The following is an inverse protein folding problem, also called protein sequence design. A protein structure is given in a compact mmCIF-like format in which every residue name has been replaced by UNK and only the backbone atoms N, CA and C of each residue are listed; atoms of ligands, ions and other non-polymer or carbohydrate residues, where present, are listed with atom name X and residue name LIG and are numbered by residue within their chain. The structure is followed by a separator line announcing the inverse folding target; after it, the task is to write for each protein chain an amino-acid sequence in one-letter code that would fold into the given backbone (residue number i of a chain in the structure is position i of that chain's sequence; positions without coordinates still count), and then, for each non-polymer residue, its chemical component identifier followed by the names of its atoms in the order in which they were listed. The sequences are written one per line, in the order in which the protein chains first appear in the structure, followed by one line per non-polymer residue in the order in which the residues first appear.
data_IF_536306819686
#
_entry.id   IF_536306819686
#
_cell.length_a   1.000
_cell.length_b   1.000
_cell.length_c   1.000
_cell.angle_alpha   90.00
_cell.angle_beta   90.00
_cell.angle_gamma   90.00
#
_symmetry.space_group_name_H-M   'P 1'
#
loop_
_entity.id
_entity.type
_entity.pdbx_description
1 polymer ?
#
# COMPACT_ATOMS: atom_id res chain seq x y z
N UNK A 1 -0.80 -76.48 -19.77
CA UNK A 1 -1.45 -74.89 -19.68
C UNK A 1 -0.49 -74.44 -19.05
N UNK A 2 0.61 -73.97 -19.84
CA UNK A 2 2.17 -73.47 -18.83
C UNK A 2 1.38 -71.97 -18.07
N UNK A 3 1.13 -71.51 -17.07
CA UNK A 3 0.72 -70.22 -16.29
C UNK A 3 2.68 -69.40 -16.23
N UNK A 4 2.15 -68.27 -17.10
CA UNK A 4 3.12 -67.55 -17.32
C UNK A 4 3.16 -66.81 -15.86
N UNK A 5 3.77 -66.71 -14.91
CA UNK A 5 4.15 -65.87 -13.85
C UNK A 5 4.96 -64.67 -14.16
N UNK A 6 3.98 -63.55 -13.98
CA UNK A 6 4.82 -62.43 -14.30
C UNK A 6 5.25 -62.26 -12.99
N UNK A 7 6.67 -61.85 -12.99
CA UNK A 7 7.15 -61.62 -11.67
C UNK A 7 6.94 -60.11 -11.65
N UNK A 8 6.25 -59.90 -10.19
CA UNK A 8 6.11 -58.70 -9.70
C UNK A 8 7.38 -57.70 -9.17
N UNK A 9 8.24 -57.18 -9.84
CA UNK A 9 9.22 -56.31 -9.82
C UNK A 9 8.92 -55.65 -8.39
N UNK A 10 9.42 -55.92 -7.38
CA UNK A 10 9.42 -54.91 -6.57
C UNK A 10 10.31 -53.88 -6.20
N UNK A 11 10.38 -52.37 -6.22
CA UNK A 11 10.91 -51.42 -5.55
C UNK A 11 12.15 -51.58 -4.21
N UNK A 12 12.91 -51.60 -4.80
CA UNK A 12 14.43 -51.04 -3.88
C UNK A 12 14.22 -49.89 -2.86
N UNK A 13 14.49 -50.52 -1.73
CA UNK A 13 15.11 -49.49 -0.31
C UNK A 13 15.57 -48.14 -0.98
N UNK A 14 16.60 -48.94 -1.77
CA UNK A 14 17.49 -47.84 -2.38
C UNK A 14 16.85 -46.90 -3.26
N UNK A 15 16.20 -47.07 -4.40
CA UNK A 15 15.26 -46.24 -5.46
C UNK A 15 14.39 -45.46 -4.61
N UNK A 16 13.69 -45.82 -3.59
CA UNK A 16 12.68 -45.05 -2.86
C UNK A 16 13.74 -44.00 -2.19
N UNK A 17 14.78 -44.41 -1.52
CA UNK A 17 15.44 -43.41 -0.94
C UNK A 17 16.30 -42.24 -2.28
N UNK A 18 16.65 -42.45 -2.87
CA UNK A 18 16.88 -41.55 -3.83
C UNK A 18 15.81 -40.72 -4.36
N UNK A 19 14.99 -41.34 -4.46
CA UNK A 19 13.12 -40.46 -4.83
C UNK A 19 12.95 -39.35 -4.04
N UNK A 20 12.80 -40.13 -2.51
CA UNK A 20 12.87 -39.05 -1.69
C UNK A 20 13.96 -37.94 -1.16
N UNK A 21 14.95 -38.02 -1.60
CA UNK A 21 15.88 -37.34 -1.55
C UNK A 21 15.96 -35.90 -2.68
N UNK A 22 15.91 -36.89 -3.71
CA UNK A 22 15.50 -35.58 -5.19
C UNK A 22 14.32 -34.43 -4.64
N UNK A 23 12.92 -35.48 -4.49
CA UNK A 23 11.92 -34.58 -3.41
C UNK A 23 12.41 -33.56 -2.41
N UNK A 24 13.03 -33.84 -1.48
CA UNK A 24 13.44 -32.66 -0.59
C UNK A 24 14.29 -31.83 -1.36
N UNK A 25 15.31 -31.98 -1.73
CA UNK A 25 16.41 -31.16 -2.68
C UNK A 25 15.68 -30.14 -3.54
N UNK A 26 14.52 -30.70 -4.26
CA UNK A 26 13.55 -29.55 -4.98
C UNK A 26 12.37 -28.99 -4.72
N UNK A 27 11.84 -29.63 -3.33
CA UNK A 27 11.19 -29.19 -2.78
C UNK A 27 11.53 -27.79 -1.78
N UNK A 28 13.16 -27.91 -1.16
CA UNK A 28 14.10 -26.70 -0.30
C UNK A 28 14.38 -25.22 -1.92
N UNK A 29 14.26 -25.97 -2.95
CA UNK A 29 14.26 -24.96 -4.43
C UNK A 29 13.43 -24.07 -4.43
N UNK A 30 12.14 -24.97 -4.28
CA UNK A 30 10.97 -24.42 -4.81
C UNK A 30 10.49 -23.30 -3.65
N UNK A 31 10.55 -23.82 -2.36
CA UNK A 31 10.31 -22.88 -1.32
C UNK A 31 10.52 -21.50 -1.54
N UNK A 32 12.03 -21.25 -1.68
CA UNK A 32 12.93 -20.19 -2.26
C UNK A 32 12.84 -19.40 -3.01
N UNK A 33 12.30 -20.38 -3.88
CA UNK A 33 12.06 -19.42 -5.58
C UNK A 33 10.31 -18.85 -5.24
N UNK A 34 9.65 -19.27 -4.73
CA UNK A 34 8.33 -19.02 -4.81
C UNK A 34 8.45 -17.63 -3.50
N UNK A 35 9.07 -17.30 -2.47
CA UNK A 35 9.16 -16.17 -1.73
C UNK A 35 9.89 -15.41 -2.22
N UNK A 36 10.82 -15.42 -3.43
CA UNK A 36 11.72 -14.01 -4.02
C UNK A 36 10.39 -14.06 -4.79
N UNK A 37 9.47 -14.82 -5.66
CA UNK A 37 8.86 -14.40 -6.39
C UNK A 37 7.67 -13.84 -5.91
N UNK A 38 7.03 -13.83 -4.77
CA UNK A 38 6.14 -12.90 -4.02
C UNK A 38 6.56 -11.34 -3.86
N UNK A 39 7.89 -11.69 -3.27
CA UNK A 39 8.45 -10.26 -2.71
C UNK A 39 8.09 -9.03 -4.18
N UNK A 40 9.20 -9.97 -5.19
CA UNK A 40 8.86 -9.18 -6.71
C UNK A 40 7.81 -8.53 -6.80
N UNK A 41 6.93 -9.63 -6.89
CA UNK A 41 5.31 -9.07 -7.25
C UNK A 41 4.55 -8.13 -6.50
N UNK A 42 4.95 -7.56 -5.13
CA UNK A 42 4.39 -7.13 -3.90
C UNK A 42 5.06 -5.58 -4.55
N UNK A 43 6.36 -5.80 -4.89
CA UNK A 43 7.03 -4.70 -4.90
C UNK A 43 6.23 -4.06 -6.38
N UNK A 44 6.33 -4.78 -7.33
CA UNK A 44 5.42 -4.18 -8.62
C UNK A 44 4.27 -3.83 -8.04
N UNK A 45 3.42 -4.54 -7.78
CA UNK A 45 1.81 -3.75 -7.18
C UNK A 45 1.54 -3.01 -6.73
N UNK A 46 2.85 -2.40 -5.60
CA UNK A 46 3.07 -1.13 -5.39
C UNK A 46 2.89 -0.15 -5.76
N UNK A 47 4.61 -0.52 -7.34
CA UNK A 47 4.63 0.87 -7.95
C UNK A 47 3.42 1.19 -9.37
N UNK A 48 3.06 -0.49 -9.43
CA UNK A 48 1.58 -0.08 -10.18
C UNK A 48 0.70 0.53 -9.61
N UNK A 49 0.19 0.42 -8.04
CA UNK A 49 -0.72 1.18 -7.25
C UNK A 49 -0.25 2.80 -7.31
N UNK A 50 1.32 2.75 -6.85
CA UNK A 50 1.58 4.19 -7.24
C UNK A 50 1.10 4.98 -8.44
N UNK A 51 1.39 4.66 -9.31
CA UNK A 51 0.83 4.81 -10.69
C UNK A 51 -0.33 5.05 -11.09
N UNK A 52 -1.22 4.11 -10.80
CA UNK A 52 -2.44 3.93 -10.81
C UNK A 52 -3.03 5.79 -9.76
N UNK A 53 -2.38 5.87 -8.48
CA UNK A 53 -2.78 6.84 -7.80
C UNK A 53 -2.17 8.40 -8.48
N UNK A 54 -0.76 8.31 -8.65
CA UNK A 54 -0.56 9.74 -9.36
C UNK A 54 -1.46 10.04 -10.40
N UNK A 55 -1.62 9.21 -11.43
CA UNK A 55 -2.77 9.60 -12.26
C UNK A 55 -4.31 10.01 -11.92
N UNK A 56 -4.64 9.51 -10.82
CA UNK A 56 -5.58 10.01 -10.69
C UNK A 56 -5.58 11.31 -10.10
N UNK A 57 -4.27 11.54 -9.23
CA UNK A 57 -4.09 12.64 -9.00
C UNK A 57 -4.16 14.11 -9.78
N UNK A 58 -3.12 12.79 -11.01
CA UNK A 58 -2.87 14.28 -11.85
C UNK A 58 -4.26 14.86 -12.33
N UNK A 59 -5.17 13.87 -12.84
CA UNK A 59 -6.64 14.07 -12.94
C UNK A 59 -7.20 14.53 -12.19
N UNK A 60 -7.41 14.81 -10.95
CA UNK A 60 -7.96 15.49 -9.81
C UNK A 60 -7.49 17.14 -10.28
N UNK A 61 -6.71 16.87 -9.92
CA UNK A 61 -5.72 18.98 -10.60
C UNK A 61 -6.34 19.41 -11.38
N UNK A 62 -6.19 18.37 -12.65
CA UNK A 62 -6.61 18.90 -13.69
C UNK A 62 -7.90 19.57 -14.12
N UNK A 63 -8.87 19.22 -13.05
CA UNK A 63 -10.41 19.48 -12.98
C UNK A 63 -10.19 21.04 -12.48
N UNK A 64 -11.49 21.50 -13.38
CA UNK A 64 -11.36 22.87 -12.49
C UNK A 64 -11.81 23.55 -11.32
N UNK A 65 -12.19 22.69 -11.29
CA UNK A 65 -13.30 22.11 -9.64
C UNK A 65 -12.35 22.73 -8.67
N UNK A 66 -11.11 21.93 -8.89
CA UNK A 66 -9.56 21.46 -7.83
C UNK A 66 -8.67 22.77 -8.05
N UNK A 67 -8.15 23.09 -9.32
CA UNK A 67 -7.21 23.25 -9.57
C UNK A 67 -6.02 23.17 -8.90
N UNK A 68 -5.71 22.34 -7.86
CA UNK A 68 -4.74 21.96 -6.98
C UNK A 68 -4.65 20.18 -6.88
N UNK A 69 -3.78 19.85 -6.05
CA UNK A 69 -4.06 18.25 -5.35
C UNK A 69 -4.40 18.62 -4.13
N UNK A 70 -5.27 17.65 -3.97
CA UNK A 70 -5.69 17.45 -2.56
C UNK A 70 -4.69 18.21 -1.37
N UNK A 71 -5.00 18.56 -0.14
CA UNK A 71 -4.42 19.51 1.23
C UNK A 71 -3.67 17.65 1.85
N UNK A 72 -2.80 17.91 3.29
CA UNK A 72 -2.51 17.06 3.74
C UNK A 72 -3.77 16.78 4.48
N UNK A 73 -5.05 17.18 4.74
CA UNK A 73 -5.78 17.85 6.24
C UNK A 73 -6.87 17.43 5.51
N UNK A 74 -8.00 17.20 6.05
CA UNK A 74 -9.73 17.34 5.84
C UNK A 74 -10.19 18.77 6.68
N UNK A 75 -9.03 19.48 7.34
CA UNK A 75 -9.34 20.81 8.03
C UNK A 75 -10.28 21.71 6.90
N UNK A 76 -11.50 22.20 6.81
CA UNK A 76 -12.30 23.04 5.77
C UNK A 76 -13.27 21.97 5.18
N UNK A 77 -13.14 20.85 4.72
CA UNK A 77 -13.44 19.97 3.82
C UNK A 77 -15.38 19.90 4.43
N UNK A 78 -16.07 20.38 3.79
CA UNK A 78 -17.36 20.20 4.02
C UNK A 78 -18.08 18.93 4.29
N UNK A 79 -18.36 18.45 5.81
CA UNK A 79 -18.74 17.34 5.87
C UNK A 79 -17.52 16.64 6.98
N UNK A 80 -16.40 16.82 6.86
CA UNK A 80 -15.75 16.41 7.78
C UNK A 80 -15.68 16.52 9.09
N UNK A 81 -16.57 17.73 9.65
CA UNK A 81 -16.26 17.50 11.19
C UNK A 81 -15.57 18.07 11.73
N UNK A 82 -15.20 17.96 13.04
CA UNK A 82 -13.93 18.42 13.71
C UNK A 82 -13.09 16.57 13.71
N UNK A 83 -11.69 16.89 13.31
CA UNK A 83 -11.14 15.49 13.22
C UNK A 83 -11.13 15.42 14.39
N UNK A 84 -11.29 14.07 14.41
CA UNK A 84 -11.49 12.89 16.33
C UNK A 84 -9.89 13.07 16.41
N UNK A 85 -8.99 12.80 15.73
CA UNK A 85 -7.34 12.34 15.91
C UNK A 85 -6.35 13.70 14.82
N UNK A 86 -4.95 13.39 14.59
CA UNK A 86 -4.32 13.59 13.46
C UNK A 86 -3.72 12.18 13.07
N UNK A 87 -4.17 11.29 12.20
CA UNK A 87 -3.15 10.19 12.02
C UNK A 87 -3.78 10.33 11.02
N UNK A 88 -3.18 9.89 9.89
CA UNK A 88 -3.55 9.20 8.91
C UNK A 88 -3.33 10.41 7.76
N UNK A 89 -4.09 11.44 8.42
CA UNK A 89 -4.71 13.18 7.48
C UNK A 89 -4.28 13.46 6.12
N UNK A 90 -3.23 12.93 5.81
CA UNK A 90 -2.95 13.06 3.89
C UNK A 90 -3.05 11.67 3.55
N UNK A 91 -3.29 10.83 3.65
CA UNK A 91 -3.82 9.34 3.29
C UNK A 91 -5.18 9.23 2.92
N UNK A 92 -6.16 9.62 4.52
CA UNK A 92 -7.56 9.80 4.13
C UNK A 92 -7.86 11.02 3.26
N UNK A 93 -7.25 11.91 3.21
CA UNK A 93 -7.43 13.41 2.60
C UNK A 93 -7.60 12.84 1.01
N UNK A 94 -6.24 12.40 0.91
CA UNK A 94 -6.30 11.62 -0.37
C UNK A 94 -7.22 10.64 -0.91
N UNK A 95 -7.88 10.15 -0.11
CA UNK A 95 -8.61 8.53 -0.49
C UNK A 95 -9.88 9.59 -0.71
N UNK A 96 -10.47 10.67 0.47
CA UNK A 96 -12.22 11.24 0.30
C UNK A 96 -11.58 12.07 -1.03
N UNK A 97 -10.47 12.91 -1.40
CA UNK A 97 -10.80 13.53 -3.04
C UNK A 97 -10.69 12.28 -3.97
N UNK A 98 -10.20 10.99 -4.27
CA UNK A 98 -10.38 10.60 -5.02
C UNK A 98 -11.19 9.51 -5.40
N UNK A 99 -12.29 9.64 -4.25
CA UNK A 99 -13.27 8.43 -3.87
C UNK A 99 -14.91 10.00 -3.98
N UNK A 100 -14.69 10.89 -3.84
CA UNK A 100 -15.71 11.90 -3.60
C UNK A 100 -16.42 12.22 -5.09
N UNK A 101 -17.70 11.58 -4.94
CA UNK A 101 -19.00 12.01 -5.87
C UNK A 101 -18.59 12.66 -7.04
N UNK A 102 -17.68 14.12 -6.49
CA UNK A 102 -17.26 14.88 -7.68
C UNK A 102 -16.12 15.08 -8.26
N UNK A 103 -15.44 13.86 -8.45
CA UNK A 103 -14.36 13.07 -8.82
C UNK A 103 -14.68 12.96 -9.87
N UNK A 104 -13.95 12.91 -11.57
CA UNK A 104 -14.08 12.48 -12.73
C UNK A 104 -13.09 11.36 -13.15
N UNK A 105 -12.13 11.28 -13.23
CA UNK A 105 -11.09 10.63 -13.26
C UNK A 105 -11.95 9.15 -12.74
N UNK A 106 -10.60 8.39 -13.42
CA UNK A 106 -11.01 6.90 -13.12
C UNK A 106 -10.51 6.25 -11.47
N UNK A 107 -11.47 5.89 -10.49
CA UNK A 107 -11.27 5.74 -9.28
C UNK A 107 -10.72 4.55 -9.06
N UNK A 108 -9.34 4.83 -8.22
CA UNK A 108 -8.90 4.08 -7.73
C UNK A 108 -9.27 3.19 -6.83
N UNK A 109 -10.11 2.91 -5.93
CA UNK A 109 -10.89 2.75 -4.90
C UNK A 109 -11.73 1.72 -5.88
N UNK A 110 -12.04 1.70 -7.02
CA UNK A 110 -12.81 1.14 -7.91
C UNK A 110 -11.89 0.41 -8.83
N UNK A 111 -10.64 0.65 -9.32
CA UNK A 111 -9.57 -0.64 -10.51
C UNK A 111 -8.48 -1.04 -9.31
N UNK A 112 -8.69 -0.49 -8.25
CA UNK A 112 -7.65 -1.49 -7.57
C UNK A 112 -8.28 -2.76 -6.93
N UNK A 113 -9.23 -2.64 -6.44
CA UNK A 113 -10.45 -3.14 -6.20
C UNK A 113 -10.69 -3.50 -4.52
N UNK A 114 -11.40 -4.10 -3.53
CA UNK A 114 -11.90 -3.89 -2.51
C UNK A 114 -10.76 -4.12 -1.18
N UNK A 115 -9.76 -4.88 -1.48
CA UNK A 115 -8.93 -4.89 -0.83
C UNK A 115 -8.19 -4.54 -0.60
N UNK A 116 -7.89 -3.29 -1.91
CA UNK A 116 -6.60 -1.75 -1.78
C UNK A 116 -7.43 -0.86 -0.55
N UNK A 117 -8.49 -1.02 0.12
CA UNK A 117 -8.21 0.13 1.26
C UNK A 117 -9.07 -0.01 2.60
N UNK A 118 -8.53 0.40 3.35
CA UNK A 118 -9.16 0.16 4.92
C UNK A 118 -9.36 1.27 5.86
N UNK A 119 -10.21 1.31 6.68
CA UNK A 119 -10.21 2.25 7.58
C UNK A 119 -9.02 1.51 9.27
N UNK A 120 -8.02 2.31 8.80
CA UNK A 120 -6.62 1.86 9.68
C UNK A 120 -6.85 2.33 10.91
N UNK A 121 -7.13 3.52 10.87
CA UNK A 121 -7.54 4.08 12.88
C UNK A 121 -8.38 4.31 13.34
N UNK A 122 -9.65 3.94 12.36
CA UNK A 122 -10.97 3.85 12.94
C UNK A 122 -11.94 5.08 13.33
N UNK A 123 -11.73 5.73 12.61
CA UNK A 123 -11.98 7.28 12.41
C UNK A 123 -12.92 7.58 11.80
N UNK A 124 -13.62 8.85 11.95
CA UNK A 124 -15.25 8.52 11.42
C UNK A 124 -14.92 10.24 10.83
N UNK A 125 -15.99 10.66 9.54
CA UNK A 125 -16.55 11.91 9.53
C UNK A 125 -17.74 12.02 9.98
N UNK A 126 -18.23 13.70 10.05
CA UNK A 126 -19.56 13.94 10.21
C UNK A 126 -20.91 13.40 9.77
N UNK A 127 -20.44 13.29 8.09
CA UNK A 127 -21.10 13.45 7.02
C UNK A 127 -20.48 12.19 5.95
N UNK A 128 -21.14 11.29 5.30
CA UNK A 128 -20.42 10.32 4.43
C UNK A 128 -19.76 11.30 3.12
N UNK A 129 -18.46 11.24 2.74
CA UNK A 129 -17.91 12.43 2.11
C UNK A 129 -17.44 11.69 0.65
N UNK A 130 -17.45 10.13 0.75
CA UNK A 130 -17.35 9.07 -0.72
C UNK A 130 -18.19 8.64 -1.32
N UNK A 131 -18.12 8.12 -2.25
CA UNK A 131 -19.52 7.28 -3.12
C UNK A 131 -19.71 6.34 -2.54
N UNK A 132 -18.85 5.99 -1.22
CA UNK A 132 -19.04 4.54 -0.40
C UNK A 132 -20.79 4.49 0.30
N UNK A 133 -20.78 6.18 0.93
CA UNK A 133 -22.04 5.98 1.42
C UNK A 133 -21.69 5.92 3.07
N UNK A 134 -20.90 5.53 3.30
CA UNK A 134 -20.18 5.36 5.15
C UNK A 134 -19.33 6.89 5.06
N UNK A 135 -19.26 6.63 6.79
CA UNK A 135 -18.29 7.70 7.14
C UNK A 135 -17.08 7.88 7.26
N UNK A 136 -16.78 6.46 7.50
CA UNK A 136 -15.40 6.06 7.34
C UNK A 136 -14.53 6.61 6.22
N UNK A 137 -13.08 7.08 7.17
CA UNK A 137 -12.06 7.56 6.74
C UNK A 137 -11.47 6.58 6.17
N UNK A 138 -10.89 6.31 4.69
CA UNK A 138 -10.28 4.89 4.20
C UNK A 138 -9.37 5.68 3.94
N UNK A 139 -7.74 4.80 3.80
CA UNK A 139 -6.66 4.67 3.30
C UNK A 139 -6.19 4.17 1.84
N UNK A 140 -5.85 4.29 1.09
CA UNK A 140 -5.02 2.95 0.37
C UNK A 140 -4.01 2.47 1.04
N UNK A 141 -3.76 1.21 0.81
CA UNK A 141 -2.53 0.22 1.50
C UNK A 141 -1.71 0.11 0.60
N UNK A 142 -1.15 -0.22 0.93
CA UNK A 142 0.53 -0.54 0.12
C UNK A 142 -0.06 -2.46 0.28
N UNK A 143 1.24 -3.40 -0.36
CA UNK A 143 1.01 -4.52 -0.51
C UNK A 143 0.96 -5.25 0.89
N UNK A 144 2.01 -4.54 1.88
CA UNK A 144 2.49 -4.64 3.29
C UNK A 144 1.39 -4.25 4.42
N UNK A 145 0.50 -3.39 3.86
CA UNK A 145 -0.71 -2.82 4.54
C UNK A 145 -0.61 -1.89 5.22
N UNK A 146 0.02 -1.46 5.20
CA UNK A 146 0.31 0.50 5.55
C UNK A 146 -0.16 1.11 4.32
N UNK A 147 -1.30 2.08 5.51
CA UNK A 147 -1.69 3.53 4.56
C UNK A 147 -0.60 3.90 3.41
N UNK A 148 -0.59 4.44 2.40
CA UNK A 148 0.34 5.05 1.96
C UNK A 148 0.18 6.61 2.05
N UNK A 149 1.57 6.75 2.70
CA UNK A 149 1.89 8.28 2.74
C UNK A 149 1.46 9.32 2.22
N UNK A 150 1.07 10.26 2.07
CA UNK A 150 0.67 11.59 1.36
C UNK A 150 1.01 12.58 1.41
N UNK A 151 1.83 13.27 1.07
CA UNK A 151 2.00 15.28 1.18
C UNK A 151 2.02 16.18 0.55
N UNK A 152 1.13 16.50 0.75
CA UNK A 152 0.92 18.12 -0.27
C UNK A 152 2.07 18.92 0.03
N UNK A 153 3.03 19.91 -0.94
CA UNK A 153 3.82 20.52 -0.30
C UNK A 153 3.38 21.67 0.08
N UNK A 154 2.80 21.97 -0.04
CA UNK A 154 1.73 23.10 1.15
C UNK A 154 2.38 22.69 2.76
N UNK A 155 2.22 21.59 3.00
CA UNK A 155 2.32 20.96 4.02
C UNK A 155 3.59 20.40 4.50
N UNK A 156 4.48 20.50 3.15
CA UNK A 156 5.60 19.52 4.35
C UNK A 156 6.25 19.85 5.29
N UNK A 157 6.57 21.31 5.92
CA UNK A 157 6.56 21.84 7.18
C UNK A 157 5.86 21.60 8.23
N UNK A 158 4.59 21.12 8.11
CA UNK A 158 3.88 21.14 8.96
C UNK A 158 3.39 19.66 10.08
N UNK A 159 4.45 19.67 11.03
CA UNK A 159 4.33 18.52 11.95
C UNK A 159 3.12 17.95 12.53
N UNK A 160 1.82 18.69 12.27
CA UNK A 160 0.84 18.24 12.94
C UNK A 160 0.19 17.18 11.52
N UNK A 161 0.66 17.04 10.43
CA UNK A 161 0.02 15.95 9.43
C UNK A 161 1.53 14.48 8.93
N UNK A 162 1.81 14.68 10.30
CA UNK A 162 3.04 13.61 10.33
C UNK A 162 2.86 11.92 10.81
N UNK A 163 1.75 11.58 11.24
CA UNK A 163 1.56 10.66 11.96
C UNK A 163 0.56 9.54 11.55
N UNK A 164 1.09 8.17 11.09
CA UNK A 164 0.37 7.30 10.62
C UNK A 164 0.26 6.37 11.18
N UNK A 165 -1.02 5.62 10.84
CA UNK A 165 -0.64 4.18 11.29
C UNK A 165 0.02 3.22 10.08
N UNK A 166 1.03 2.50 10.99
CA UNK A 166 2.17 1.53 10.48
C UNK A 166 2.12 -0.06 10.91
N UNK A 167 1.72 -0.81 9.70
CA UNK A 167 1.58 -2.10 10.60
C UNK A 167 3.13 -2.55 11.06
N UNK A 168 2.99 -3.74 12.09
CA UNK A 168 4.18 -4.04 12.80
C UNK A 168 4.59 -5.12 12.05
N UNK A 169 5.95 -5.61 12.26
CA UNK A 169 6.93 -6.54 12.23
C UNK A 169 6.90 -7.30 12.78
N UNK A 170 6.40 -7.32 13.97
CA UNK A 170 6.49 -8.46 15.01
C UNK A 170 4.93 -8.98 15.47
N UNK A 171 4.17 -8.59 14.59
CA UNK A 171 2.35 -9.59 14.54
C UNK A 171 1.33 -8.33 14.96
N UNK A 172 0.76 -8.27 13.87
CA UNK A 172 -0.81 -7.91 14.22
C UNK A 172 -1.32 -6.96 14.76
N UNK A 173 -0.71 -5.81 15.45
CA UNK A 173 -1.05 -4.55 15.52
C UNK A 173 -0.40 -3.42 14.81
N UNK A 174 -1.53 -2.57 14.32
CA UNK A 174 -0.83 -1.35 13.71
C UNK A 174 0.01 -0.31 14.85
N UNK A 175 1.26 0.30 14.58
CA UNK A 175 1.96 1.40 15.50
C UNK A 175 1.30 2.84 15.23
N UNK A 176 1.68 3.80 16.20
CA UNK A 176 1.36 5.05 15.18
C UNK A 176 2.69 5.59 15.20
N UNK A 177 3.46 6.10 13.89
CA UNK A 177 4.62 6.17 14.00
C UNK A 177 4.36 7.59 13.10
N UNK A 178 5.54 8.33 13.17
CA UNK A 178 6.02 9.84 12.66
C UNK A 178 7.00 9.44 11.19
N UNK A 179 6.30 10.29 10.30
CA UNK A 179 6.61 9.92 8.72
C UNK A 179 6.90 11.30 8.01
N UNK A 180 8.04 12.03 7.29
CA UNK A 180 8.65 13.01 6.69
C UNK A 180 8.22 12.78 5.77
N UNK A 181 7.66 13.73 4.43
CA UNK A 181 8.25 14.04 3.55
C UNK A 181 9.56 13.79 3.15
N UNK A 182 9.76 12.92 2.14
CA UNK A 182 11.53 12.56 1.88
C UNK A 182 12.23 14.57 1.09
N UNK A 183 13.28 14.49 1.47
CA UNK A 183 14.57 15.54 1.13
C UNK A 183 15.25 15.10 1.05
N UNK A 184 16.50 15.90 -0.46
CA UNK A 184 17.24 15.67 -0.58
C UNK A 184 18.46 15.90 0.22
N UNK A 185 19.07 14.65 0.62
CA UNK A 185 19.85 14.56 1.68
C UNK A 185 21.23 15.98 2.01
N UNK A 186 21.49 16.37 0.61
CA UNK A 186 22.79 18.04 0.78
C UNK A 186 21.85 19.26 1.15
N UNK A 187 20.57 18.88 0.05
CA UNK A 187 19.99 20.23 0.05
C UNK A 187 18.94 20.68 0.92
N UNK A 188 18.66 19.52 1.81
CA UNK A 188 17.45 20.07 2.61
C UNK A 188 16.14 20.35 1.95
N UNK A 189 15.90 19.95 0.31
CA UNK A 189 14.99 20.40 -0.54
C UNK A 189 14.20 19.59 -0.51
N UNK A 190 12.51 19.43 -0.80
CA UNK A 190 11.75 18.12 -0.55
C UNK A 190 12.31 17.66 -1.81
N UNK A 191 11.76 16.33 -1.79
CA UNK A 191 12.01 15.59 -3.56
C UNK A 191 11.32 16.40 -4.37
N UNK A 192 9.74 16.71 -4.23
CA UNK A 192 8.69 16.85 -4.89
C UNK A 192 8.43 18.71 -4.49
N UNK A 193 9.12 19.65 -4.89
CA UNK A 193 8.62 21.30 -3.84
C UNK A 193 7.88 21.70 -4.25
N UNK A 194 6.69 21.49 -5.46
CA UNK A 194 6.14 22.31 -5.79
C UNK A 194 4.94 21.41 -6.45
N UNK A 195 4.61 20.15 -6.11
CA UNK A 195 3.61 19.12 -5.93
C UNK A 195 3.15 18.63 -4.79
N UNK A 196 3.56 17.20 -4.41
CA UNK A 196 3.30 16.31 -3.75
C UNK A 196 3.90 15.07 -3.60
N UNK A 197 4.21 14.49 -2.71
CA UNK A 197 4.72 13.32 -2.44
C UNK A 197 3.62 11.51 -1.69
N UNK A 198 4.24 10.70 -2.55
CA UNK A 198 3.09 9.93 -1.99
C UNK A 198 4.31 8.76 -1.82
N UNK A 199 4.38 7.67 -0.78
CA UNK A 199 5.22 6.66 -0.88
C UNK A 199 4.75 5.68 0.08
N UNK A 200 5.03 4.12 -0.02
CA UNK A 200 4.69 2.93 0.67
C UNK A 200 5.82 2.99 1.68
N UNK A 201 5.84 2.36 2.98
CA UNK A 201 6.40 2.00 3.89
C UNK A 201 8.17 0.91 3.14
N UNK A 202 7.26 0.45 2.00
CA UNK A 202 8.60 -0.68 1.53
C UNK A 202 8.05 -1.82 2.31
N UNK A 203 9.33 -3.06 1.53
CA UNK A 203 9.09 -4.74 2.21
C UNK A 203 9.32 -4.35 3.73
N UNK A 204 10.49 -3.87 4.23
CA UNK A 204 10.50 -3.18 5.44
C UNK A 204 9.51 -2.78 6.63
N UNK A 205 8.70 -2.96 6.21
CA UNK A 205 7.30 -1.93 6.45
C UNK A 205 7.31 -0.69 7.52
N UNK A 206 8.55 -0.09 7.59
CA UNK A 206 9.07 0.66 8.17
C UNK A 206 9.17 2.05 7.54
N UNK A 207 8.43 3.11 7.56
CA UNK A 207 8.88 4.65 7.28
C UNK A 207 9.85 5.42 6.78
N UNK A 208 10.16 6.22 6.10
CA UNK A 208 11.20 6.81 5.72
C UNK A 208 12.58 6.02 6.14
N UNK A 209 12.52 4.71 5.59
CA UNK A 209 14.02 3.63 5.81
C UNK A 209 14.31 4.20 3.50
N UNK A 210 15.64 3.50 3.49
CA UNK A 210 15.85 3.24 2.21
C UNK A 210 15.24 2.43 1.04
N UNK A 211 14.30 1.26 1.31
CA UNK A 211 13.52 0.37 0.85
C UNK A 211 11.68 1.16 0.40
N UNK A 212 11.76 2.35 0.87
CA UNK A 212 10.29 3.24 0.84
C UNK A 212 10.18 3.18 -0.73
N UNK A 213 8.87 3.00 -1.27
CA UNK A 213 8.23 2.92 -2.56
C UNK A 213 7.59 4.55 -2.99
N UNK A 214 8.06 5.18 -3.96
CA UNK A 214 7.26 6.44 -3.99
C UNK A 214 7.49 7.19 -5.27
N UNK A 215 7.34 8.66 -5.58
CA UNK A 215 6.79 9.15 -6.60
C UNK A 215 8.03 9.96 -7.18
N UNK A 216 9.03 9.31 -6.72
CA UNK A 216 10.69 10.27 -6.22
C UNK A 216 10.65 10.59 -8.15
#
# INVERSE_FOLDING_TARGET
MIGSHSRKEGFTLIELLVVIAILGILGALGVTMLRSSQADAEELQCKATIQTLTTALEQYKSDRRHGAYPLTSLEGVPGAGKLTNRINLGAESMFVALASKDFRGDRPSESLGDDSFENTDGDVSAKPLTIYGSKDLFEFLDPWGNPFAYFNAADYGNPAVRRYMAASTVGGEYEIVTVKPWENAKTKSPFRPSSYQIFSAGPDMTFNTEDDIGNW
#
